data_IF_168527939672
#
_entry.id   IF_168527939672
#
_cell.length_a   1.000
_cell.length_b   1.000
_cell.length_c   1.000
_cell.angle_alpha   90.00
_cell.angle_beta   90.00
_cell.angle_gamma   90.00
#
_symmetry.space_group_name_H-M   'P 1'
#
loop_
_entity.id
_entity.type
_entity.pdbx_description
1 polymer ?
#
# COMPACT_ATOMS: atom_id res chain seq x y z
N UNK A 1 -2.17 -4.87 -19.01
CA UNK A 1 -0.99 -5.16 -18.03
C UNK A 1 -1.46 -4.83 -16.55
N UNK A 2 -1.32 -3.58 -16.11
CA UNK A 2 -1.68 -3.71 -14.73
C UNK A 2 -2.41 -4.57 -13.89
N UNK A 3 -3.67 -4.62 -14.75
CA UNK A 3 -5.24 -5.27 -14.20
C UNK A 3 -4.39 -6.64 -14.05
N UNK A 4 -3.85 -7.31 -15.51
CA UNK A 4 -3.84 -8.81 -15.56
C UNK A 4 -2.58 -8.74 -13.92
N UNK A 5 -1.78 -7.95 -14.20
CA UNK A 5 -0.59 -7.73 -13.20
C UNK A 5 -1.17 -8.04 -11.52
N UNK A 6 -2.20 -7.63 -11.59
CA UNK A 6 -3.02 -6.94 -9.88
C UNK A 6 -3.56 -8.58 -9.69
N UNK A 7 -4.10 -9.31 -10.72
CA UNK A 7 -4.99 -10.34 -10.42
C UNK A 7 -3.91 -11.30 -10.54
N UNK A 8 -2.74 -11.34 -11.28
CA UNK A 8 -1.80 -12.72 -11.03
C UNK A 8 -1.35 -13.01 -9.39
N UNK A 9 -0.99 -10.98 -8.97
CA UNK A 9 -0.64 -10.96 -7.60
C UNK A 9 -1.65 -11.86 -6.54
N UNK A 10 -3.22 -11.40 -6.60
CA UNK A 10 -3.98 -11.96 -6.15
C UNK A 10 -4.52 -13.13 -5.98
N UNK A 11 -4.28 -14.21 -7.23
CA UNK A 11 -4.10 -15.46 -7.37
C UNK A 11 -3.05 -15.97 -6.46
N UNK A 12 -1.00 -15.63 -6.56
CA UNK A 12 -0.34 -16.05 -5.61
C UNK A 12 -1.00 -15.71 -4.26
N UNK A 13 -0.83 -14.41 -3.75
CA UNK A 13 -2.04 -14.57 -2.58
C UNK A 13 -2.72 -15.90 -1.88
N UNK A 14 -3.41 -16.21 -2.93
CA UNK A 14 -4.70 -17.39 -2.62
C UNK A 14 -4.01 -18.66 -2.57
N UNK A 15 -2.99 -18.72 -3.93
CA UNK A 15 -2.36 -20.04 -4.11
C UNK A 15 -1.53 -19.96 -2.51
N UNK A 16 -1.20 -18.89 -2.01
CA UNK A 16 0.11 -19.48 -0.99
C UNK A 16 -1.06 -19.57 0.37
N UNK A 17 -2.24 -19.82 0.03
CA UNK A 17 -3.26 -20.34 0.99
C UNK A 17 -3.49 -21.63 1.42
N UNK A 18 -3.27 -22.33 0.64
CA UNK A 18 -3.31 -23.95 0.82
C UNK A 18 -2.34 -24.20 2.41
N UNK A 19 -2.81 -23.93 3.75
CA UNK A 19 -2.02 -23.82 4.99
C UNK A 19 -2.66 -25.28 4.97
N UNK A 20 -1.91 -26.27 5.66
CA UNK A 20 -2.66 -27.63 6.20
C UNK A 20 -2.93 -26.85 7.39
N UNK A 21 -4.07 -27.48 8.18
CA UNK A 21 -4.39 -27.08 9.49
C UNK A 21 -3.41 -27.55 10.83
N UNK A 22 -2.77 -28.17 10.67
CA UNK A 22 -1.99 -28.28 11.65
C UNK A 22 -1.15 -27.36 11.45
N UNK A 23 -0.19 -27.18 10.42
CA UNK A 23 0.72 -25.47 10.27
C UNK A 23 -0.01 -24.40 11.10
N UNK A 24 -0.95 -23.94 10.55
CA UNK A 24 -1.95 -22.84 10.72
C UNK A 24 -1.83 -23.15 12.75
N UNK A 25 -2.64 -24.32 13.15
CA UNK A 25 -2.42 -24.20 14.55
C UNK A 25 -1.21 -24.05 15.41
N UNK A 26 0.32 -24.43 14.66
CA UNK A 26 1.46 -24.72 15.18
C UNK A 26 2.20 -23.23 15.11
N UNK A 27 1.62 -22.47 14.29
CA UNK A 27 1.69 -21.00 13.94
C UNK A 27 0.84 -20.12 15.08
N UNK A 28 -0.36 -20.65 15.79
CA UNK A 28 -0.77 -19.87 16.42
C UNK A 28 -0.24 -20.76 17.89
N UNK A 29 0.13 -21.55 18.46
CA UNK A 29 0.97 -21.59 19.00
C UNK A 29 2.31 -21.19 19.58
N UNK A 30 3.02 -20.61 18.41
CA UNK A 30 4.65 -20.05 18.77
C UNK A 30 4.11 -18.51 18.68
N UNK A 31 2.66 -18.07 18.33
CA UNK A 31 2.58 -16.64 18.27
C UNK A 31 2.17 -16.80 20.25
N UNK A 32 0.94 -17.46 20.76
CA UNK A 32 0.71 -17.35 21.90
C UNK A 32 1.97 -17.87 22.99
N UNK A 33 2.97 -18.65 22.90
CA UNK A 33 4.06 -18.73 23.53
C UNK A 33 5.09 -17.68 23.15
N UNK A 34 5.26 -16.64 22.32
CA UNK A 34 6.12 -15.68 21.86
C UNK A 34 5.22 -14.53 23.00
N UNK A 35 3.97 -14.14 22.90
CA UNK A 35 3.04 -13.48 24.16
C UNK A 35 2.88 -13.84 25.52
N UNK A 36 3.00 -15.05 26.02
CA UNK A 36 3.14 -15.92 27.29
C UNK A 36 4.78 -15.79 27.51
N UNK A 37 5.95 -15.50 27.00
CA UNK A 37 7.31 -16.07 27.13
C UNK A 37 7.90 -14.37 27.51
N UNK A 38 7.36 -13.15 27.75
CA UNK A 38 8.12 -12.17 28.07
C UNK A 38 6.80 -10.85 28.50
N UNK A 39 6.64 -10.80 29.86
CA UNK A 39 6.13 -9.43 30.59
C UNK A 39 6.95 -9.44 31.92
N UNK A 40 7.91 -8.32 31.47
CA UNK A 40 7.76 -7.72 33.46
C UNK A 40 6.35 -6.99 33.68
N UNK A 41 6.03 -6.90 34.17
CA UNK A 41 4.79 -6.00 34.94
C UNK A 41 4.81 -4.96 35.05
N UNK A 42 4.38 -3.52 34.13
CA UNK A 42 4.69 -2.44 34.62
C UNK A 42 4.45 -1.29 33.55
N UNK A 43 3.46 -1.82 32.44
CA UNK A 43 3.25 0.02 31.79
C UNK A 43 2.23 -0.53 31.18
N UNK A 44 1.35 0.11 31.78
CA UNK A 44 -0.15 0.91 30.76
C UNK A 44 0.22 1.46 29.83
N UNK A 45 0.87 1.65 28.91
CA UNK A 45 0.24 2.31 27.52
C UNK A 45 0.90 1.46 26.17
N UNK A 46 -0.73 1.62 25.24
CA UNK A 46 -0.69 1.69 23.77
C UNK A 46 0.31 0.39 23.15
N UNK A 47 0.26 -0.26 23.51
CA UNK A 47 0.71 -1.85 22.23
C UNK A 47 -0.52 -2.21 21.70
N UNK A 48 -0.62 -1.49 20.16
CA UNK A 48 -1.49 -1.71 19.45
C UNK A 48 -0.70 -3.34 18.90
N UNK A 49 -1.74 -3.66 19.22
CA UNK A 49 -1.75 -5.41 19.11
C UNK A 49 -1.27 -5.52 17.82
N UNK A 50 0.46 -6.26 17.86
CA UNK A 50 0.87 -7.01 16.15
C UNK A 50 -0.88 -8.05 16.19
N UNK A 51 -1.55 -7.34 15.08
CA UNK A 51 -2.59 -7.89 14.17
C UNK A 51 -2.32 -9.32 14.50
N UNK A 52 -3.26 -9.94 14.67
CA UNK A 52 -3.30 -11.84 14.56
C UNK A 52 -3.10 -12.54 13.32
N UNK A 53 -3.22 -11.26 12.62
CA UNK A 53 -3.22 -11.52 10.71
C UNK A 53 -1.56 -11.76 10.32
N UNK A 54 -0.90 -10.74 11.41
CA UNK A 54 0.52 -10.90 10.96
C UNK A 54 1.33 -11.79 11.16
N UNK A 55 0.50 -12.21 12.48
CA UNK A 55 1.79 -13.49 13.00
C UNK A 55 1.22 -14.49 12.11
N UNK A 56 0.21 -15.06 11.44
CA UNK A 56 -0.24 -16.09 11.18
C UNK A 56 0.29 -16.22 9.71
N UNK A 57 0.73 -14.83 8.76
CA UNK A 57 0.94 -15.07 7.50
C UNK A 57 2.47 -15.54 7.00
N UNK A 58 2.56 -15.80 5.91
CA UNK A 58 3.79 -16.16 5.44
C UNK A 58 4.63 -15.30 5.39
N UNK A 59 5.51 -15.34 4.99
CA UNK A 59 6.82 -14.31 4.55
C UNK A 59 6.41 -14.13 2.67
N UNK A 60 6.26 -15.04 1.71
CA UNK A 60 5.43 -14.86 0.58
C UNK A 60 4.33 -13.81 0.41
N UNK A 61 3.03 -14.17 1.45
CA UNK A 61 2.21 -13.27 1.79
C UNK A 61 2.02 -11.56 1.84
N UNK A 62 3.52 -11.64 2.89
CA UNK A 62 3.72 -10.31 3.02
C UNK A 62 4.37 -9.51 2.24
N UNK A 63 4.79 -10.38 1.52
CA UNK A 63 5.71 -9.68 0.58
C UNK A 63 4.42 -9.43 -0.75
N UNK A 64 3.82 -10.34 -1.18
CA UNK A 64 2.54 -9.55 -2.37
C UNK A 64 1.35 -8.71 -1.71
N UNK A 65 1.34 -8.42 -0.43
CA UNK A 65 0.73 -7.89 0.00
C UNK A 65 1.52 -6.49 0.36
N UNK A 66 2.72 -5.93 0.58
CA UNK A 66 3.54 -5.15 0.25
C UNK A 66 2.96 -4.49 -1.42
N UNK A 67 3.40 -5.20 -2.26
CA UNK A 67 3.24 -4.86 -3.49
C UNK A 67 1.91 -4.51 -3.76
N UNK A 68 0.96 -5.38 -3.48
CA UNK A 68 -0.61 -4.31 -4.16
C UNK A 68 -0.76 -3.40 -3.24
N UNK A 69 -0.37 -3.08 -1.54
CA UNK A 69 -0.38 -2.20 -1.14
C UNK A 69 0.19 -0.67 -2.14
N UNK A 70 1.23 -1.15 -2.06
CA UNK A 70 2.22 0.12 -2.88
C UNK A 70 1.66 0.37 -4.13
N UNK A 71 1.16 -0.25 -5.21
CA UNK A 71 0.20 -0.06 -6.02
C UNK A 71 -1.00 0.81 -5.46
N UNK A 72 -1.82 0.11 -4.77
CA UNK A 72 -2.88 1.23 -4.31
C UNK A 72 -2.58 2.94 -3.63
N UNK A 73 -1.03 2.75 -3.17
CA UNK A 73 -0.90 4.02 -2.82
C UNK A 73 -0.65 5.02 -4.14
N UNK A 74 0.07 4.33 -4.82
CA UNK A 74 0.30 4.75 -6.45
C UNK A 74 -0.83 5.51 -7.19
N UNK A 75 -1.62 4.61 -7.23
CA UNK A 75 -3.20 4.91 -7.78
C UNK A 75 -3.29 6.25 -7.20
N UNK A 76 -3.90 6.08 -5.78
CA UNK A 76 -4.57 6.56 -4.83
C UNK A 76 -3.89 8.28 -5.29
N UNK A 77 -2.31 8.43 -4.99
CA UNK A 77 -1.69 9.41 -4.90
C UNK A 77 -1.82 10.07 -6.42
N UNK A 78 -1.53 9.12 -7.21
CA UNK A 78 -1.97 9.90 -8.37
C UNK A 78 -3.04 10.68 -9.18
N UNK A 79 -4.07 9.83 -8.68
CA UNK A 79 -5.41 10.12 -8.94
C UNK A 79 -5.74 11.98 -7.94
N UNK A 80 -5.10 12.16 -7.06
CA UNK A 80 -5.44 13.21 -6.12
C UNK A 80 -4.46 14.08 -6.49
N UNK A 81 -3.10 13.74 -6.81
CA UNK A 81 -2.22 14.74 -7.95
C UNK A 81 -2.78 15.33 -9.33
N UNK A 82 -3.23 14.70 -9.90
CA UNK A 82 -3.51 14.67 -11.36
C UNK A 82 -5.05 15.84 -10.98
N UNK A 83 -6.23 15.04 -10.17
CA UNK A 83 -7.27 16.34 -9.25
C UNK A 83 -6.86 17.90 -9.26
N UNK A 84 -6.04 17.43 -8.54
CA UNK A 84 -5.14 19.07 -7.61
C UNK A 84 -4.17 20.00 -9.37
N UNK A 85 -3.60 19.17 -10.34
CA UNK A 85 -3.15 19.94 -11.79
C UNK A 85 -4.53 20.16 -12.38
N UNK A 86 -5.71 19.60 -12.98
CA UNK A 86 -6.99 19.82 -13.19
C UNK A 86 -7.70 21.40 -13.30
N UNK A 87 -6.88 22.54 -13.76
CA UNK A 87 -7.61 23.84 -13.17
C UNK A 87 -9.16 23.97 -13.38
N UNK A 88 -9.63 24.82 -12.99
CA UNK A 88 -10.90 24.94 -13.09
C UNK A 88 -11.02 25.94 -14.48
N UNK A 89 -9.98 25.77 -15.51
CA UNK A 89 -9.80 26.31 -16.84
C UNK A 89 -10.27 24.65 -17.68
N UNK A 90 -10.39 23.70 -17.16
CA UNK A 90 -10.53 22.21 -17.66
C UNK A 90 -11.90 21.78 -17.00
N UNK A 91 -11.83 22.28 -15.63
CA UNK A 91 -13.02 21.69 -15.39
C UNK A 91 -13.59 22.66 -13.95
N UNK A 92 -14.60 23.31 -14.71
CA UNK A 92 -14.71 24.30 -13.59
C UNK A 92 -14.88 23.70 -11.98
N UNK A 93 -15.93 22.71 -12.11
CA UNK A 93 -16.53 22.36 -10.78
C UNK A 93 -15.16 21.17 -9.86
N UNK A 94 -14.35 21.21 -10.32
CA UNK A 94 -12.83 20.12 -9.79
C UNK A 94 -12.95 20.94 -8.00
N UNK A 95 -13.06 21.72 -7.80
CA UNK A 95 -12.85 22.50 -6.07
C UNK A 95 -14.09 21.65 -5.57
N UNK A 96 -15.01 21.39 -5.91
CA UNK A 96 -16.31 21.20 -5.52
C UNK A 96 -16.57 19.41 -5.30
N UNK A 97 -15.66 19.13 -6.92
CA UNK A 97 -16.24 17.45 -6.89
C UNK A 97 -14.60 17.34 -5.75
N UNK A 98 -13.55 17.81 -5.76
CA UNK A 98 -12.66 17.31 -4.80
C UNK A 98 -13.21 17.48 -3.05
N UNK A 99 -14.19 18.43 -2.55
CA UNK A 99 -14.58 18.27 -1.43
C UNK A 99 -15.70 17.63 -1.30
N UNK A 100 -16.33 16.86 -2.33
CA UNK A 100 -17.20 15.42 -2.49
C UNK A 100 -16.37 14.24 -2.20
N UNK A 101 -15.24 14.73 -2.61
CA UNK A 101 -14.34 12.90 -2.90
C UNK A 101 -13.57 13.05 -1.81
N UNK A 102 -13.48 14.24 -1.05
CA UNK A 102 -12.81 13.90 0.27
C UNK A 102 -13.69 13.68 1.49
N UNK A 103 -14.73 14.45 1.48
CA UNK A 103 -15.82 14.08 2.37
C UNK A 103 -16.57 12.38 2.30
N UNK A 104 -16.52 12.43 1.08
CA UNK A 104 -16.99 10.63 0.73
C UNK A 104 -15.44 9.59 1.51
N UNK A 105 -14.49 9.91 1.46
CA UNK A 105 -12.94 9.53 2.01
C UNK A 105 -13.40 9.78 3.54
N UNK A 106 -13.91 10.55 3.53
CA UNK A 106 -13.63 10.75 5.39
C UNK A 106 -14.91 10.12 6.37
N UNK A 107 -16.18 9.85 5.08
CA UNK A 107 -17.50 9.07 5.99
C UNK A 107 -17.55 7.53 5.69
N UNK A 108 -16.67 7.44 4.72
CA UNK A 108 -16.19 5.71 4.25
C UNK A 108 -15.14 5.56 3.54
N UNK A 109 -14.31 4.99 4.28
CA UNK A 109 -13.55 3.87 3.30
C UNK A 109 -14.20 3.22 2.20
N UNK A 110 -13.40 3.00 0.75
CA UNK A 110 -14.02 2.70 0.14
C UNK A 110 -14.16 0.87 0.06
N UNK A 111 -15.17 0.18 -0.19
CA UNK A 111 -15.95 -0.71 -0.24
C UNK A 111 -14.91 -1.65 -0.04
N UNK A 112 -13.99 -1.48 -1.53
CA UNK A 112 -12.92 -2.11 -1.41
C UNK A 112 -11.32 -2.51 -0.47
N UNK A 113 -11.26 -0.97 0.02
CA UNK A 113 -10.50 -0.81 1.52
C UNK A 113 -10.85 -1.36 2.05
N UNK A 114 -12.13 -1.19 2.77
CA UNK A 114 -12.75 -1.90 4.24
C UNK A 114 -12.37 -3.58 3.44
N UNK A 115 -12.94 -4.21 2.57
CA UNK A 115 -12.80 -5.54 2.17
C UNK A 115 -11.42 -5.84 2.70
N UNK A 116 -10.07 -4.94 1.99
CA UNK A 116 -8.44 -5.10 2.31
C UNK A 116 -8.07 -5.16 4.12
N UNK A 117 -8.77 -4.04 4.13
CA UNK A 117 -8.35 -3.53 6.14
C UNK A 117 -9.16 -4.98 6.57
N UNK A 118 -9.97 -5.56 6.32
CA UNK A 118 -10.17 -6.49 7.06
C UNK A 118 -9.81 -8.09 6.46
N UNK A 119 -9.60 -8.15 5.55
CA UNK A 119 -8.83 -9.08 5.42
C UNK A 119 -7.46 -9.08 5.81
N UNK A 120 -6.54 -8.44 5.98
CA UNK A 120 -5.65 -7.85 6.44
C UNK A 120 -5.28 -7.68 8.32
N UNK A 121 -6.54 -7.81 9.03
CA UNK A 121 -6.40 -7.35 10.38
C UNK A 121 -6.13 -5.88 10.27
N UNK A 122 -6.00 -5.19 9.50
CA UNK A 122 -5.36 -3.81 9.68
C UNK A 122 -6.48 -2.64 10.11
N UNK A 123 -6.96 -2.51 10.90
CA UNK A 123 -7.52 -1.35 11.68
C UNK A 123 -6.26 -0.37 11.78
N UNK A 124 -5.19 -1.01 12.11
CA UNK A 124 -4.10 0.28 12.84
C UNK A 124 -2.88 0.80 11.33
N UNK A 125 -3.06 0.54 10.57
CA UNK A 125 -2.47 0.94 9.49
C UNK A 125 -2.61 1.86 8.20
N UNK A 126 -4.07 3.04 8.66
CA UNK A 126 -4.28 4.12 8.02
C UNK A 126 -3.31 5.38 7.79
N UNK A 127 -2.01 5.30 8.28
CA UNK A 127 -1.51 6.17 8.21
C UNK A 127 -0.11 5.98 6.98
N UNK A 128 -0.65 4.84 6.31
CA UNK A 128 0.29 4.65 5.32
C UNK A 128 -0.29 5.16 3.98
N UNK A 129 -1.21 5.16 3.72
CA UNK A 129 -2.29 5.17 2.65
C UNK A 129 -2.23 7.10 2.38
N UNK A 130 -1.68 7.70 3.37
CA UNK A 130 -1.15 9.37 2.52
C UNK A 130 0.10 9.35 2.25
N UNK A 131 0.57 8.26 1.84
CA UNK A 131 2.35 8.35 1.29
C UNK A 131 2.32 8.73 -0.07
N UNK A 132 1.18 8.03 -0.85
CA UNK A 132 1.08 8.32 -2.39
C UNK A 132 0.81 9.60 -3.22
N UNK A 133 0.79 10.42 -2.82
CA UNK A 133 0.37 11.64 -3.43
C UNK A 133 1.75 12.98 -2.94
N UNK A 134 2.14 12.34 -1.77
CA UNK A 134 3.91 13.09 -1.82
C UNK A 134 4.89 12.09 -2.56
N UNK A 135 4.52 10.84 -2.93
CA UNK A 135 5.54 9.98 -3.61
C UNK A 135 5.66 10.64 -5.22
N UNK A 136 3.67 10.52 -5.86
CA UNK A 136 3.88 11.50 -6.95
C UNK A 136 3.97 12.51 -7.39
N UNK A 137 3.85 13.82 -6.28
CA UNK A 137 4.58 14.85 -6.19
C UNK A 137 5.76 15.06 -6.40
N UNK A 138 6.24 14.37 -5.35
CA UNK A 138 8.10 14.85 -5.43
C UNK A 138 8.66 14.10 -6.50
N UNK A 139 8.23 13.06 -7.32
CA UNK A 139 8.61 12.21 -8.53
C UNK A 139 8.76 13.46 -9.63
N UNK A 140 6.98 13.70 -9.74
CA UNK A 140 6.82 15.09 -10.91
C UNK A 140 7.74 15.94 -10.56
N UNK A 141 8.11 16.67 -9.33
CA UNK A 141 8.77 17.59 -9.26
C UNK A 141 10.28 17.35 -9.62
N UNK A 142 11.22 16.23 -10.08
CA UNK A 142 12.11 15.94 -9.80
C UNK A 142 12.58 15.60 -11.57
N UNK A 143 11.35 14.48 -11.99
CA UNK A 143 11.53 13.98 -13.36
C UNK A 143 10.73 14.78 -14.42
N UNK A 144 9.43 15.46 -13.97
CA UNK A 144 8.41 15.92 -14.36
C UNK A 144 7.16 14.74 -14.76
N UNK A 145 6.34 15.51 -15.43
CA UNK A 145 5.47 14.14 -15.64
C UNK A 145 5.21 13.28 -16.56
N UNK A 146 6.20 13.51 -17.86
CA UNK A 146 6.49 12.55 -18.47
C UNK A 146 7.89 11.56 -18.08
N UNK A 147 8.42 12.02 -16.92
CA UNK A 147 8.94 11.17 -16.20
C UNK A 147 8.54 10.17 -15.54
N UNK A 148 7.62 10.60 -14.42
CA UNK A 148 6.67 9.88 -14.05
C UNK A 148 5.86 8.69 -14.49
N UNK A 149 5.40 9.16 -16.10
CA UNK A 149 4.42 8.32 -16.30
C UNK A 149 5.24 7.00 -16.58
N UNK A 150 6.65 6.84 -16.87
CA UNK A 150 7.60 5.66 -16.74
C UNK A 150 6.98 4.34 -15.98
N UNK A 151 6.27 5.01 -14.89
CA UNK A 151 5.61 3.86 -13.99
C UNK A 151 4.67 2.63 -14.50
N UNK A 152 4.00 3.86 -15.67
CA UNK A 152 2.49 2.82 -16.74
C UNK A 152 3.61 1.61 -17.32
N UNK A 153 4.75 1.80 -17.98
CA UNK A 153 5.56 1.07 -18.91
C UNK A 153 5.52 -0.66 -18.57
N UNK A 154 5.65 -0.79 -17.33
CA UNK A 154 5.90 -2.25 -16.38
C UNK A 154 5.83 -2.62 -15.53
N UNK A 155 5.35 -3.54 -14.73
CA UNK A 155 5.13 -4.01 -13.20
C UNK A 155 6.48 -3.63 -12.63
N UNK A 156 7.81 -3.74 -13.47
CA UNK A 156 9.12 -3.82 -12.81
C UNK A 156 9.16 -1.77 -12.63
N UNK A 157 8.27 -1.24 -13.33
CA UNK A 157 8.47 0.17 -13.01
C UNK A 157 7.05 0.55 -11.80
N UNK A 158 6.79 0.10 -11.41
CA UNK A 158 5.78 0.38 -10.07
C UNK A 158 6.53 0.34 -9.03
N UNK A 159 6.32 1.53 -8.01
CA UNK A 159 7.25 1.53 -7.21
C UNK A 159 7.09 0.44 -5.47
N UNK A 160 8.19 0.38 -5.12
CA UNK A 160 7.96 -0.66 -3.88
C UNK A 160 7.00 0.35 -2.87
N UNK A 161 7.00 -0.81 -1.68
CA UNK A 161 6.23 0.15 -0.37
C UNK A 161 7.37 1.03 -0.03
N UNK A 162 8.84 0.90 -0.04
CA UNK A 162 10.11 1.61 0.44
C UNK A 162 10.36 2.92 -0.21
N UNK A 163 9.96 2.60 -1.71
CA UNK A 163 9.85 3.54 -2.71
C UNK A 163 8.60 4.63 -2.84
N UNK A 164 7.54 4.20 -2.17
CA UNK A 164 6.53 5.27 -1.73
C UNK A 164 7.20 6.23 -0.15
N UNK A 165 7.78 5.49 0.55
CA UNK A 165 8.62 6.20 1.36
C UNK A 165 9.83 7.61 1.09
N UNK A 166 10.03 6.88 -0.10
CA UNK A 166 11.51 7.67 -0.62
C UNK A 166 11.41 7.43 -2.12
N UNK A 167 10.75 8.70 -2.55
CA UNK A 167 10.86 8.89 -3.78
C UNK A 167 11.92 8.98 -4.81
N UNK A 168 13.17 9.13 -4.33
CA UNK A 168 14.09 9.62 -4.87
C UNK A 168 14.78 7.87 -5.57
N UNK A 169 14.37 7.01 -4.67
CA UNK A 169 15.07 5.77 -5.06
C UNK A 169 14.55 5.21 -6.04
N UNK A 170 13.35 5.05 -6.30
CA UNK A 170 12.21 4.91 -7.77
C UNK A 170 12.88 5.79 -8.70
N UNK A 171 12.99 7.04 -8.69
CA UNK A 171 13.75 7.68 -9.87
C UNK A 171 15.03 7.45 -10.01
N UNK A 172 15.80 7.10 -8.98
CA UNK A 172 17.41 6.81 -9.31
C UNK A 172 17.04 4.79 -10.26
N UNK A 173 15.86 4.43 -9.59
CA UNK A 173 16.01 3.00 -9.98
C UNK A 173 15.47 3.03 -11.40
N UNK A 174 14.52 3.86 -12.06
CA UNK A 174 13.90 4.08 -13.27
C UNK A 174 14.81 4.63 -14.31
N UNK A 175 14.94 5.49 -13.78
CA UNK A 175 15.79 6.48 -14.36
C UNK A 175 17.14 6.73 -14.92
N UNK A 176 17.85 5.89 -13.47
CA UNK A 176 19.27 5.57 -13.66
C UNK A 176 19.36 5.02 -15.67
N UNK A 177 20.31 6.04 -16.23
CA UNK A 177 20.58 5.41 -17.58
C UNK A 177 21.93 4.47 -17.44
N UNK A 178 21.97 2.89 -17.84
CA UNK A 178 23.24 2.33 -17.70
C UNK A 178 23.90 3.21 -18.18
N UNK A 179 25.28 3.35 -17.53
CA UNK A 179 26.64 3.67 -17.54
C UNK A 179 27.62 2.96 -19.03
N UNK A 180 26.99 3.55 -20.42
CA UNK A 180 27.71 2.16 -21.40
C UNK A 180 29.33 2.53 -21.15
#
# INVERSE_FOLDING_TARGET
>A
WLRDHLEGEIQSFLGETEVDPMTVLERIREAAQSLAGGRPEGEEEDDGGRSLVEIVQTPAQREILGRLTAVMSLLEGHADFVMDGVGPAVVPSVAEIREKFQQRRAKGASRLDMALRKLLGLDAKLRQYRDGERFVRAVVDQVGMDGFNRVWTSPNTLPTKTEIAKPADWVARVHRKAES
#
